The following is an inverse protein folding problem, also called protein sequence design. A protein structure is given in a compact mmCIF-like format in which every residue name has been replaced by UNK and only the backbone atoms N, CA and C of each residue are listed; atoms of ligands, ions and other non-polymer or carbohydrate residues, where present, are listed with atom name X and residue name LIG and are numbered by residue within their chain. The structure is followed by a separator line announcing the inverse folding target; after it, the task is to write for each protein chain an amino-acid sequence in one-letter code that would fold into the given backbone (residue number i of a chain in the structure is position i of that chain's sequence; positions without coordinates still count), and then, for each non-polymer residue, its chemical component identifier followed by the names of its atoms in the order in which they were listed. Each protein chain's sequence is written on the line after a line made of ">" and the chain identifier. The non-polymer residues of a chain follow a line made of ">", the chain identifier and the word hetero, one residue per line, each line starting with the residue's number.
data_IF_911296483850
#
_entry.id   IF_911296483850
#
_cell.length_a   1.000
_cell.length_b   1.000
_cell.length_c   1.000
_cell.angle_alpha   90.00
_cell.angle_beta   90.00
_cell.angle_gamma   90.00
#
_symmetry.space_group_name_H-M   'P 1'
#
loop_
_entity.id
_entity.type
_entity.pdbx_description
1 polymer ?
#
# COMPACT_ATOMS: atom_id res chain seq x y z
N UNK A 1 -29.33 -14.89 1.71
CA UNK A 1 -28.77 -14.59 1.58
C UNK A 1 -28.15 -14.08 1.51
N UNK A 2 -27.51 -14.05 1.59
CA UNK A 2 -27.01 -13.42 1.27
C UNK A 2 -26.55 -12.57 1.76
N UNK A 3 -26.17 -12.26 1.37
CA UNK A 3 -25.87 -11.28 1.29
C UNK A 3 -25.27 -11.13 0.66
N UNK A 4 -25.30 -11.00 0.39
CA UNK A 4 -24.50 -10.26 0.04
C UNK A 4 -23.75 -8.91 -0.48
N UNK A 5 -24.28 -7.77 0.07
CA UNK A 5 -24.06 -6.78 -0.30
C UNK A 5 -22.79 -6.37 0.04
N UNK A 6 -21.96 -7.33 0.81
CA UNK A 6 -20.55 -7.64 1.69
C UNK A 6 -19.72 -8.15 0.27
N UNK A 7 -18.53 -7.40 0.62
CA UNK A 7 -17.69 -8.27 -0.13
C UNK A 7 -17.03 -9.64 0.26
N UNK A 8 -17.28 -10.22 -0.54
CA UNK A 8 -17.03 -11.53 -0.22
C UNK A 8 -15.30 -11.67 0.02
N UNK A 9 -14.84 -13.16 0.68
CA UNK A 9 -13.85 -13.57 0.78
C UNK A 9 -12.92 -13.31 -0.47
N UNK A 10 -13.91 -14.13 -1.94
CA UNK A 10 -12.62 -14.09 -3.03
C UNK A 10 -12.47 -12.67 -3.86
N UNK A 11 -13.29 -11.55 -3.27
CA UNK A 11 -13.72 -10.60 -3.93
C UNK A 11 -12.22 -9.93 -4.05
N UNK A 12 -11.26 -9.51 -5.20
CA UNK A 12 -10.15 -9.09 -5.25
C UNK A 12 -9.68 -7.29 -5.95
N UNK A 13 -9.11 -6.50 -5.62
CA UNK A 13 -9.16 -5.32 -6.41
C UNK A 13 -7.51 -5.18 -6.48
N UNK A 14 -7.02 -4.63 -7.32
CA UNK A 14 -6.15 -4.22 -8.39
C UNK A 14 -5.19 -2.86 -7.81
N UNK A 15 -4.52 -2.67 -7.05
CA UNK A 15 -3.48 -1.51 -6.49
C UNK A 15 -2.72 -1.53 -7.39
N UNK A 16 -1.60 -0.07 -7.39
CA UNK A 16 -0.80 0.18 -7.54
C UNK A 16 0.01 1.05 -6.20
N UNK A 17 1.11 0.10 -6.50
CA UNK A 17 2.21 0.51 -5.20
C UNK A 17 3.26 1.52 -6.27
N UNK A 18 3.82 2.63 -5.15
CA UNK A 18 4.74 3.48 -5.56
C UNK A 18 5.68 3.53 -4.78
N UNK A 19 6.98 3.95 -5.47
CA UNK A 19 7.86 3.67 -4.00
C UNK A 19 8.99 5.05 -5.01
N UNK A 20 9.45 5.50 -3.97
CA UNK A 20 10.43 6.84 -3.78
C UNK A 20 11.77 6.73 -3.25
N UNK A 21 12.95 7.19 -3.42
CA UNK A 21 14.00 7.30 -2.71
C UNK A 21 14.82 5.90 -2.46
N UNK A 22 15.28 6.01 -1.38
CA UNK A 22 15.63 4.87 -0.59
C UNK A 22 15.17 3.05 -0.92
N UNK A 23 13.63 3.45 -0.28
CA UNK A 23 12.86 1.88 -0.81
C UNK A 23 12.98 1.98 -2.43
N UNK A 24 12.73 2.70 -3.36
CA UNK A 24 12.89 2.28 -4.83
C UNK A 24 14.12 2.27 -5.29
N UNK A 25 15.17 2.28 -4.47
CA UNK A 25 16.57 1.60 -4.96
C UNK A 25 16.70 0.01 -3.95
N UNK A 26 16.20 0.10 -2.81
CA UNK A 26 16.33 -0.86 -2.18
C UNK A 26 15.66 -2.37 -2.87
N UNK A 27 14.26 -1.82 -3.61
CA UNK A 27 13.69 -2.81 -4.31
C UNK A 27 13.91 -2.48 -5.78
N UNK A 28 14.80 -1.72 -5.92
CA UNK A 28 15.01 -1.70 -7.66
C UNK A 28 13.99 -1.83 -8.73
N UNK A 29 13.10 -0.71 -8.22
CA UNK A 29 11.92 -0.74 -9.01
C UNK A 29 11.00 0.39 -8.62
N UNK A 30 10.32 1.61 -9.14
CA UNK A 30 9.59 2.40 -8.65
C UNK A 30 8.41 2.25 -8.02
N UNK A 31 7.54 0.66 -9.05
CA UNK A 31 6.12 0.91 -8.60
C UNK A 31 6.06 -0.62 -8.84
N UNK A 32 5.08 -1.35 -8.52
CA UNK A 32 4.76 -2.57 -8.26
C UNK A 32 3.01 -2.83 -8.30
N UNK A 33 2.49 -4.00 -9.35
CA UNK A 33 1.12 -4.01 -9.02
C UNK A 33 0.56 -4.86 -8.19
N UNK A 34 -0.52 -4.96 -7.15
CA UNK A 34 -0.95 -5.86 -6.67
C UNK A 34 -2.31 -6.45 -6.44
N UNK A 35 -2.58 -7.40 -6.26
CA UNK A 35 -3.77 -8.00 -6.45
C UNK A 35 -4.24 -8.52 -4.66
N UNK A 36 -5.42 -7.70 -4.20
CA UNK A 36 -5.30 -7.78 -2.70
C UNK A 36 -6.90 -8.03 -2.65
N UNK A 37 -7.40 -8.25 -0.67
CA UNK A 37 -8.72 -8.24 -1.26
C UNK A 37 -9.21 -7.47 -1.09
N UNK A 38 -11.04 -7.04 -1.14
CA UNK A 38 -11.24 -6.12 -1.09
C UNK A 38 -11.31 -5.98 0.29
N UNK A 39 -11.48 -4.78 0.96
CA UNK A 39 -11.18 -4.52 2.68
C UNK A 39 -9.85 -4.25 3.02
N UNK A 40 -8.78 -4.45 2.01
CA UNK A 40 -7.29 -3.87 2.45
C UNK A 40 -7.32 -2.62 3.19
N UNK A 41 -6.90 -1.95 3.74
CA UNK A 41 -6.44 -1.08 4.31
C UNK A 41 -5.14 -1.04 4.06
N UNK A 42 -4.67 0.15 4.72
CA UNK A 42 -3.48 0.45 4.08
C UNK A 42 -2.67 0.04 5.19
N UNK A 43 -2.95 0.09 6.79
CA UNK A 43 -1.86 -1.02 7.12
C UNK A 43 -1.39 -2.15 6.89
N UNK A 44 -2.85 -2.81 6.32
CA UNK A 44 -3.07 -4.34 5.96
C UNK A 44 -2.00 -4.54 5.08
N UNK A 45 -1.90 -3.68 4.12
CA UNK A 45 -1.00 -3.34 2.91
C UNK A 45 0.56 -3.27 2.69
N UNK A 46 0.60 -2.54 4.54
CA UNK A 46 1.55 -2.19 4.65
C UNK A 46 2.72 -3.52 4.96
N UNK A 47 1.67 -4.20 5.80
CA UNK A 47 2.20 -5.39 6.54
C UNK A 47 2.16 -6.56 5.73
N UNK A 48 1.38 -6.33 4.41
CA UNK A 48 2.26 -7.49 3.05
C UNK A 48 3.26 -6.94 2.65
N UNK A 49 3.19 -5.72 2.63
CA UNK A 49 4.71 -5.17 1.99
C UNK A 49 6.16 -5.52 2.90
N UNK A 50 5.87 -5.73 3.99
CA UNK A 50 6.63 -6.05 4.80
C UNK A 50 7.31 -7.76 4.66
N UNK A 51 6.45 -8.74 4.40
CA UNK A 51 6.47 -9.54 4.58
C UNK A 51 7.14 -10.03 2.76
N UNK A 52 6.51 -9.79 1.84
CA UNK A 52 6.85 -9.97 0.49
C UNK A 52 8.16 -9.44 0.62
N UNK A 53 8.63 -8.50 0.84
CA UNK A 53 9.37 -7.21 0.46
C UNK A 53 10.66 -7.34 1.96
N UNK A 54 11.41 -7.69 2.48
CA UNK A 54 11.48 -7.81 3.89
C UNK A 54 12.12 -6.48 3.73
N UNK A 55 13.21 -6.41 2.49
CA UNK A 55 13.94 -5.42 2.81
C UNK A 55 13.20 -3.96 2.90
N UNK A 56 11.79 -3.58 2.71
CA UNK A 56 11.46 -2.50 3.44
C UNK A 56 11.15 -2.06 4.53
N UNK A 57 11.42 -3.68 5.65
CA UNK A 57 11.17 -3.23 6.75
C UNK A 57 12.18 -2.40 7.58
N UNK A 58 13.06 -2.28 7.16
CA UNK A 58 13.69 -0.76 7.66
C UNK A 58 13.49 0.76 6.92
N UNK A 59 12.45 0.56 6.76
CA UNK A 59 12.11 2.20 5.67
C UNK A 59 10.71 2.24 6.32
N UNK A 60 9.60 0.89 6.61
CA UNK A 60 8.40 1.30 6.67
C UNK A 60 7.51 2.25 7.99
N UNK A 61 8.63 2.35 9.10
CA UNK A 61 7.98 2.95 9.98
C UNK A 61 8.26 4.83 10.01
N UNK A 62 8.99 4.86 8.83
CA UNK A 62 9.04 6.08 8.82
C UNK A 62 8.35 6.65 7.66
N UNK A 63 7.54 5.97 6.80
CA UNK A 63 7.08 6.28 5.60
C UNK A 63 5.86 6.62 5.31
N UNK A 64 5.79 7.96 5.00
CA UNK A 64 4.29 8.68 4.67
C UNK A 64 3.04 7.76 3.84
N UNK A 65 2.17 7.56 3.96
CA UNK A 65 1.24 6.89 2.35
C UNK A 65 0.13 7.85 2.28
N UNK A 66 0.13 8.30 0.92
CA UNK A 66 -0.46 8.82 -0.13
C UNK A 66 -1.34 7.79 -1.11
N UNK A 67 -2.79 8.13 -0.99
CA UNK A 67 -3.95 7.52 -1.81
C UNK A 67 -4.29 8.35 -2.66
N UNK A 68 -4.28 7.98 -4.42
CA UNK A 68 -4.23 8.99 -5.57
C UNK A 68 -3.89 10.46 -4.80
N UNK A 69 -2.99 10.97 -4.73
CA UNK A 69 -2.17 12.12 -4.06
C UNK A 69 -2.52 13.10 -2.82
N UNK A 70 -3.39 11.98 -1.91
CA UNK A 70 -3.85 12.57 -0.78
C UNK A 70 -3.19 11.74 0.51
N UNK A 71 -2.73 12.73 1.49
CA UNK A 71 -2.37 11.64 2.54
C UNK A 71 -3.52 10.98 3.25
N UNK A 72 -3.21 9.75 3.54
CA UNK A 72 -4.54 9.19 4.08
C UNK A 72 -3.76 8.36 5.45
N UNK A 73 -4.97 7.70 6.59
CA UNK A 73 -3.79 7.04 7.69
C UNK A 73 -4.23 5.68 7.29
N UNK A 74 -3.62 4.80 8.41
CA UNK A 74 -3.66 3.57 8.42
C UNK A 74 -4.87 2.39 8.25
N UNK A 75 -5.82 3.68 8.32
CA UNK A 75 -7.29 2.58 8.49
C UNK A 75 -8.09 2.55 7.32
N UNK A 76 -7.29 3.53 6.20
CA UNK A 76 -8.20 3.90 5.43
C UNK A 76 -8.18 2.62 4.25
N UNK A 77 -9.22 2.85 3.80
CA UNK A 77 -9.83 1.03 2.90
C UNK A 77 -9.27 2.00 1.93
N UNK A 78 -8.24 0.59 1.23
CA UNK A 78 -7.93 0.67 -0.43
C UNK A 78 -9.13 -0.17 -1.24
N UNK A 79 -9.34 0.95 -2.12
CA UNK A 79 -10.61 0.00 -3.69
C UNK A 79 -9.68 0.20 -5.04
N UNK A 80 -10.73 -0.60 -5.82
CA UNK A 80 -9.70 -1.12 -7.22
C UNK A 80 -9.58 0.09 -7.80
N UNK A 81 -8.38 0.24 -8.10
CA UNK A 81 -7.73 1.16 -9.26
C UNK A 81 -6.79 2.06 -8.36
N UNK A 82 -7.12 2.13 -7.05
CA UNK A 82 -5.87 3.08 -6.49
C UNK A 82 -4.84 3.38 -6.49
N UNK A 83 -3.95 4.35 -6.47
CA UNK A 83 -2.74 4.37 -6.23
C UNK A 83 -1.92 5.08 -5.35
N UNK A 84 -1.05 4.31 -4.45
CA UNK A 84 -0.77 4.09 -3.03
C UNK A 84 0.67 4.27 -3.50
N UNK A 85 0.83 5.77 -2.92
CA UNK A 85 2.44 6.27 -3.05
C UNK A 85 3.16 6.14 -1.36
N UNK A 86 4.24 5.62 -1.58
CA UNK A 86 5.06 5.41 -0.01
C UNK A 86 6.07 6.14 0.13
N UNK A 87 5.97 7.50 0.80
CA UNK A 87 7.31 8.44 0.85
C UNK A 87 7.83 8.44 2.00
N UNK A 88 9.32 8.92 1.77
CA UNK A 88 10.29 9.19 2.78
C UNK A 88 9.97 10.10 3.28
N UNK A 89 10.26 10.21 5.06
CA UNK A 89 9.67 11.37 5.39
C UNK A 89 10.76 12.56 4.39
N UNK A 90 10.23 13.92 4.98
CA UNK A 90 10.91 15.02 3.67
C UNK A 90 11.33 16.04 4.65
N UNK A 91 12.00 16.99 4.58
CA UNK A 91 13.02 17.67 5.06
C UNK A 91 14.06 17.25 5.53
N UNK A 92 14.38 16.38 5.18
CA UNK A 92 15.43 15.43 6.02
C UNK A 92 16.71 16.42 7.01
N UNK A 93 15.83 17.30 7.50
CA UNK A 93 16.19 18.70 7.36
C UNK A 93 16.38 18.14 9.25
#
# INVERSE_FOLDING_TARGET
>A
MQNQAEATPDERIQITVKFFAAPREALETDEIELEVPAGTTIEDLLDLLKEEYPVLRTYMRFLSVAVNRAYVGMGTELHDGDVVACLPPVGGG
#
